data_IF_563280618191
#
_entry.id   IF_563280618191
#
_cell.length_a   1.000
_cell.length_b   1.000
_cell.length_c   1.000
_cell.angle_alpha   90.00
_cell.angle_beta   90.00
_cell.angle_gamma   90.00
#
_symmetry.space_group_name_H-M   'P 1'
#
loop_
_entity.id
_entity.type
_entity.pdbx_description
1 polymer ?
#
# COMPACT_ATOMS: atom_id res chain seq x y z
N UNK A 1 -68.02 59.67 23.09
CA UNK A 1 -68.47 58.85 21.83
C UNK A 1 -67.42 58.70 20.55
N UNK A 2 -67.19 57.39 21.60
CA UNK A 2 -65.99 56.96 20.62
C UNK A 2 -66.48 55.50 19.79
N UNK A 3 -66.67 55.32 18.46
CA UNK A 3 -66.92 53.53 18.66
C UNK A 3 -65.86 52.81 18.01
N UNK A 4 -65.89 51.57 18.77
CA UNK A 4 -64.74 50.75 18.72
C UNK A 4 -65.14 49.54 17.39
N UNK A 5 -64.46 49.63 16.16
CA UNK A 5 -64.12 48.52 15.39
C UNK A 5 -63.62 47.23 15.82
N UNK A 6 -64.26 46.29 15.91
CA UNK A 6 -64.08 45.04 16.30
C UNK A 6 -63.30 44.52 14.93
N UNK A 7 -62.18 44.36 14.53
CA UNK A 7 -61.60 43.14 13.60
C UNK A 7 -61.53 41.84 13.95
N UNK A 8 -62.13 41.16 13.06
CA UNK A 8 -61.97 40.21 13.30
C UNK A 8 -60.89 39.15 12.30
N UNK A 9 -59.21 38.93 12.85
CA UNK A 9 -58.63 38.33 11.92
C UNK A 9 -58.94 36.60 12.05
N UNK A 10 -59.27 36.11 11.13
CA UNK A 10 -59.40 35.11 10.50
C UNK A 10 -57.82 34.47 10.01
N UNK A 11 -57.53 33.48 11.19
CA UNK A 11 -56.36 32.79 10.91
C UNK A 11 -56.36 31.82 9.78
N UNK A 12 -55.96 31.74 8.70
CA UNK A 12 -55.63 30.54 7.90
C UNK A 12 -54.18 29.52 8.13
N UNK A 13 -54.56 28.56 8.71
CA UNK A 13 -53.17 27.05 9.14
C UNK A 13 -52.92 26.87 7.55
N UNK A 14 -52.19 27.53 6.97
CA UNK A 14 -51.73 26.37 6.02
C UNK A 14 -51.06 25.59 6.51
N UNK A 15 -51.07 24.11 6.47
CA UNK A 15 -50.30 22.75 6.93
C UNK A 15 -49.35 22.70 5.50
N UNK A 16 -48.36 23.12 5.63
CA UNK A 16 -47.07 22.60 4.68
C UNK A 16 -46.50 20.83 5.40
N UNK A 17 -47.45 20.37 4.32
CA UNK A 17 -46.65 18.98 4.36
C UNK A 17 -45.03 18.75 4.01
N UNK A 18 -44.23 19.12 4.77
CA UNK A 18 -42.64 18.60 4.57
C UNK A 18 -42.51 17.26 4.16
N UNK A 19 -42.57 16.95 2.66
CA UNK A 19 -42.29 15.81 1.70
C UNK A 19 -40.64 15.80 2.58
N UNK A 20 -40.41 14.48 3.72
CA UNK A 20 -38.89 14.90 4.07
C UNK A 20 -38.77 13.55 3.02
N UNK A 21 -37.64 14.15 1.65
CA UNK A 21 -36.87 13.28 0.63
C UNK A 21 -35.60 12.71 1.51
N UNK A 22 -35.89 11.51 2.18
CA UNK A 22 -34.82 11.11 2.53
C UNK A 22 -32.91 11.30 1.75
N UNK A 23 -32.55 12.12 1.03
CA UNK A 23 -31.45 12.15 0.60
C UNK A 23 -30.29 10.79 1.11
N UNK A 24 -31.04 9.11 0.41
CA UNK A 24 -29.91 8.24 0.32
C UNK A 24 -28.70 8.99 -0.37
N UNK A 25 -28.24 9.50 0.75
CA UNK A 25 -26.18 9.42 0.06
C UNK A 25 -25.99 8.24 0.06
N UNK A 26 -25.56 7.91 -0.98
CA UNK A 26 -24.50 6.24 -1.62
C UNK A 26 -23.68 7.43 -0.72
N UNK A 27 -23.04 6.93 0.31
CA UNK A 27 -22.30 6.68 0.76
C UNK A 27 -20.89 6.38 -0.17
N UNK A 28 -19.73 6.98 -0.90
CA UNK A 28 -18.99 6.74 -1.39
C UNK A 28 -18.12 5.71 -0.38
N UNK A 29 -18.06 4.26 -1.39
CA UNK A 29 -17.24 3.46 -0.27
C UNK A 29 -15.79 3.99 -0.41
N UNK A 30 -15.08 4.81 0.94
CA UNK A 30 -14.04 5.35 1.38
C UNK A 30 -13.24 4.24 0.24
N UNK A 31 -12.28 4.15 -0.64
CA UNK A 31 -11.45 3.28 -0.67
C UNK A 31 -10.52 2.65 0.31
N UNK A 32 -10.32 1.55 1.05
CA UNK A 32 -9.09 1.08 1.76
C UNK A 32 -7.80 0.77 1.52
N UNK A 33 -7.02 1.37 1.47
CA UNK A 33 -5.52 0.81 1.27
C UNK A 33 -4.82 0.26 2.09
N UNK A 34 -3.76 -0.32 1.53
CA UNK A 34 -2.35 -1.10 2.55
C UNK A 34 -1.47 -1.34 1.53
N UNK A 35 -0.60 -1.26 2.64
CA UNK A 35 1.12 -1.45 2.21
C UNK A 35 1.58 -2.70 2.63
N UNK A 36 1.60 -3.61 1.54
CA UNK A 36 2.73 -5.06 2.18
C UNK A 36 3.98 -4.97 1.41
N UNK A 37 4.75 -5.15 2.63
CA UNK A 37 6.27 -5.15 2.11
C UNK A 37 7.15 -5.70 2.92
N UNK A 38 8.27 -6.24 2.29
CA UNK A 38 9.31 -6.89 2.87
C UNK A 38 10.63 -5.73 3.01
N UNK A 39 10.96 -5.14 4.00
CA UNK A 39 12.62 -4.67 4.26
C UNK A 39 13.53 -5.10 5.07
N UNK A 40 15.03 -4.92 4.01
CA UNK A 40 16.07 -5.47 5.11
C UNK A 40 16.70 -4.19 5.87
N UNK A 41 17.21 -4.35 7.11
CA UNK A 41 17.61 -3.49 7.93
C UNK A 41 19.17 -4.27 7.95
N UNK A 42 20.02 -3.62 8.07
CA UNK A 42 21.42 -4.46 8.25
C UNK A 42 22.66 -3.96 6.99
N UNK A 43 23.59 -4.70 6.56
CA UNK A 43 24.39 -4.16 5.72
C UNK A 43 23.61 -4.47 3.92
N UNK A 44 24.04 -3.30 3.05
CA UNK A 44 23.28 -3.07 2.33
C UNK A 44 23.83 -2.93 1.10
N UNK A 45 23.96 -2.72 -0.13
CA UNK A 45 24.70 -2.38 -1.14
C UNK A 45 24.51 -0.78 -1.20
N UNK A 46 25.29 -0.28 -1.26
CA UNK A 46 25.86 1.43 -1.60
C UNK A 46 25.06 2.06 -0.56
N UNK A 47 24.36 1.73 0.52
CA UNK A 47 23.82 2.91 1.64
C UNK A 47 24.70 1.94 2.75
N UNK A 48 25.25 0.78 2.79
CA UNK A 48 26.12 0.60 3.70
C UNK A 48 24.90 -0.28 5.14
N UNK A 49 25.41 -0.09 6.14
CA UNK A 49 25.07 -1.00 7.79
C UNK A 49 24.01 0.10 8.16
N UNK A 50 22.37 -0.02 7.42
CA UNK A 50 20.95 0.41 8.00
C UNK A 50 20.72 0.08 9.47
N UNK A 51 19.98 1.13 10.10
CA UNK A 51 18.45 0.46 11.55
C UNK A 51 17.39 0.33 10.55
N UNK A 52 16.98 0.73 9.84
CA UNK A 52 15.76 0.98 9.21
C UNK A 52 15.92 1.12 7.71
N UNK A 53 15.69 -0.25 6.95
CA UNK A 53 15.57 -0.41 5.84
C UNK A 53 14.81 0.12 4.72
N UNK A 54 15.33 0.30 3.42
CA UNK A 54 14.60 2.20 2.32
C UNK A 54 13.73 1.35 2.16
N UNK A 55 12.99 0.23 2.20
CA UNK A 55 11.50 -0.27 1.28
C UNK A 55 10.51 0.40 2.69
N UNK A 56 10.70 0.40 3.69
CA UNK A 56 10.28 0.46 5.64
C UNK A 56 10.10 2.06 5.09
N UNK A 57 11.01 2.86 4.50
CA UNK A 57 10.87 4.54 4.69
C UNK A 57 10.06 4.82 3.99
N UNK A 58 9.97 3.91 2.14
CA UNK A 58 9.21 4.37 1.47
C UNK A 58 8.06 3.94 1.38
N UNK A 59 7.72 2.45 2.59
CA UNK A 59 6.15 2.32 3.16
C UNK A 59 5.62 3.48 3.90
N UNK A 60 6.52 3.85 4.82
CA UNK A 60 6.31 5.02 5.84
C UNK A 60 5.55 6.13 5.11
N UNK A 61 6.28 6.36 3.67
CA UNK A 61 5.50 7.75 3.25
C UNK A 61 4.49 7.30 2.26
N UNK A 62 4.22 6.43 1.94
CA UNK A 62 2.64 5.87 1.28
C UNK A 62 1.82 5.79 2.48
N UNK A 63 2.02 5.28 3.67
CA UNK A 63 1.15 5.03 4.76
C UNK A 63 0.43 6.95 5.03
N UNK A 64 1.60 7.31 5.43
CA UNK A 64 1.79 9.15 5.73
C UNK A 64 0.65 9.85 5.01
N UNK A 65 0.82 9.78 3.81
CA UNK A 65 0.19 10.57 2.80
C UNK A 65 -0.97 9.84 2.03
N UNK A 66 -1.43 8.45 2.22
CA UNK A 66 -2.83 8.18 1.83
C UNK A 66 -3.53 7.30 3.11
N UNK A 67 -3.07 7.54 4.16
CA UNK A 67 -3.69 7.20 5.04
C UNK A 67 -3.54 5.00 4.91
N UNK A 68 -2.82 4.68 4.46
CA UNK A 68 -2.53 3.11 3.93
C UNK A 68 -2.45 2.16 5.29
N UNK A 69 -2.87 1.53 5.63
CA UNK A 69 -2.55 0.44 6.55
C UNK A 69 -1.35 0.22 6.51
N UNK A 70 -0.54 -0.60 7.19
CA UNK A 70 1.01 -1.30 6.64
C UNK A 70 0.92 -2.56 7.37
N UNK A 71 1.58 -3.87 6.20
CA UNK A 71 1.85 -5.10 7.09
C UNK A 71 3.16 -5.52 6.29
N UNK A 72 4.54 -5.47 7.61
CA UNK A 72 5.82 -5.83 6.96
C UNK A 72 5.60 -7.29 7.48
N UNK A 73 6.19 -8.15 5.75
CA UNK A 73 6.27 -9.48 6.14
C UNK A 73 7.95 -9.29 6.73
N UNK A 74 7.96 -9.70 8.03
CA UNK A 74 9.10 -10.31 8.64
C UNK A 74 9.71 -11.37 8.58
N UNK A 75 10.99 -11.92 8.43
CA UNK A 75 11.99 -13.08 8.51
C UNK A 75 13.20 -12.60 9.34
N UNK A 76 13.76 -13.76 10.04
CA UNK A 76 14.98 -13.48 10.76
C UNK A 76 15.93 -14.27 10.07
N UNK A 77 15.65 -15.01 8.81
CA UNK A 77 16.43 -15.75 7.96
C UNK A 77 17.92 -14.81 7.37
N UNK A 78 17.51 -13.35 7.42
CA UNK A 78 18.82 -12.89 7.16
C UNK A 78 19.02 -11.67 7.69
N UNK A 79 18.76 -11.93 9.40
CA UNK A 79 19.03 -10.94 10.22
C UNK A 79 20.92 -11.24 10.83
N UNK A 80 21.24 -9.51 10.12
CA UNK A 80 22.52 -9.74 10.84
C UNK A 80 23.58 -10.88 10.07
N UNK A 81 23.48 -10.43 8.66
CA UNK A 81 24.16 -11.21 7.88
C UNK A 81 24.95 -9.89 7.06
N UNK A 82 26.13 -9.93 6.44
CA UNK A 82 27.12 -9.56 5.69
C UNK A 82 26.24 -9.34 4.37
N UNK A 83 26.61 -8.33 3.67
CA UNK A 83 26.23 -8.11 2.12
C UNK A 83 26.64 -9.22 0.95
N UNK A 84 27.76 -9.86 1.37
CA UNK A 84 28.44 -10.72 0.22
C UNK A 84 27.56 -12.33 0.63
N UNK A 85 27.53 -12.68 2.05
CA UNK A 85 26.77 -13.74 1.94
C UNK A 85 25.37 -13.87 1.99
N UNK A 86 24.73 -12.36 2.13
CA UNK A 86 23.00 -12.38 1.61
C UNK A 86 22.74 -12.03 0.44
N UNK A 87 23.63 -11.64 -0.67
CA UNK A 87 23.63 -11.79 -1.75
C UNK A 87 23.80 -13.36 -2.58
N UNK A 88 24.42 -14.01 -2.11
CA UNK A 88 24.91 -14.93 -2.17
C UNK A 88 23.69 -16.10 -1.95
N UNK A 89 22.85 -16.27 -0.73
CA UNK A 89 22.16 -16.75 0.17
C UNK A 89 20.71 -16.38 -1.06
N UNK A 90 20.44 -15.08 -1.29
CA UNK A 90 19.16 -14.68 -2.18
C UNK A 90 19.26 -14.97 -3.30
N UNK A 91 20.23 -15.11 -4.03
CA UNK A 91 20.54 -16.04 -5.16
C UNK A 91 20.54 -17.21 -5.32
N UNK A 92 20.89 -18.16 -4.34
CA UNK A 92 20.33 -19.74 -4.10
C UNK A 92 18.71 -20.08 -4.01
N UNK A 93 18.38 -18.66 -3.43
CA UNK A 93 17.09 -18.94 -3.21
C UNK A 93 16.03 -18.78 -4.35
N UNK A 94 16.33 -17.61 -5.08
CA UNK A 94 16.14 -17.50 -6.72
C UNK A 94 16.42 -18.31 -7.51
N UNK A 95 17.32 -18.79 -7.71
CA UNK A 95 17.97 -19.83 -8.38
C UNK A 95 16.94 -21.61 -8.23
N UNK A 96 16.83 -21.95 -7.14
CA UNK A 96 16.01 -22.79 -6.73
C UNK A 96 14.25 -22.49 -6.31
N UNK A 97 14.12 -21.25 -7.01
CA UNK A 97 12.63 -21.10 -6.36
C UNK A 97 12.39 -21.66 -4.92
N UNK A 98 13.11 -21.19 -4.24
CA UNK A 98 12.88 -21.44 -2.34
C UNK A 98 11.71 -20.72 -1.52
N UNK A 99 11.35 -20.66 -1.10
CA UNK A 99 10.34 -19.95 -0.39
C UNK A 99 10.84 -19.58 1.04
N UNK A 100 11.57 -18.73 1.69
CA UNK A 100 11.35 -18.68 2.97
C UNK A 100 10.36 -18.48 3.51
N UNK A 101 10.29 -18.59 4.56
CA UNK A 101 8.93 -18.82 5.43
C UNK A 101 9.35 -16.75 6.03
N UNK A 102 7.98 -16.65 6.36
CA UNK A 102 8.07 -15.70 7.12
C UNK A 102 7.23 -15.73 8.32
N UNK A 103 7.10 -14.53 9.21
CA UNK A 103 6.44 -14.53 10.49
C UNK A 103 5.39 -14.48 10.67
N UNK A 104 4.40 -14.93 12.07
CA UNK A 104 2.89 -15.05 11.76
C UNK A 104 1.83 -15.09 10.62
N UNK A 105 0.78 -14.29 10.71
CA UNK A 105 -0.45 -14.92 9.55
C UNK A 105 -0.21 -13.82 8.69
N UNK A 106 -0.91 -14.00 7.38
CA UNK A 106 -0.91 -13.28 6.30
C UNK A 106 -2.08 -12.40 6.56
N UNK A 107 -2.03 -11.14 6.89
CA UNK A 107 -3.30 -9.80 6.37
C UNK A 107 -4.17 -10.29 5.74
N UNK A 108 -5.21 -10.03 6.78
CA UNK A 108 -6.84 -9.96 6.52
C UNK A 108 -7.29 -8.87 5.38
N UNK A 109 -7.42 -9.30 3.89
CA UNK A 109 -7.61 -8.10 3.04
C UNK A 109 -8.59 -7.57 2.60
N UNK A 110 -9.88 -8.43 3.19
CA UNK A 110 -11.47 -8.49 2.69
C UNK A 110 -11.79 -6.79 2.68
N UNK A 111 -11.21 -5.85 3.32
CA UNK A 111 -12.14 -4.69 3.66
C UNK A 111 -11.31 -3.75 2.49
N UNK A 112 -9.47 -4.22 2.08
CA UNK A 112 -9.05 -3.34 1.13
C UNK A 112 -9.29 -3.46 -0.54
N UNK A 113 -9.68 -2.18 -1.25
CA UNK A 113 -10.00 -2.06 -2.40
C UNK A 113 -8.39 -2.09 -3.29
N UNK A 114 -7.52 -1.56 -2.16
CA UNK A 114 -6.23 -0.73 -2.88
C UNK A 114 -4.79 -1.39 -2.06
N UNK A 115 -3.83 -2.46 -2.62
CA UNK A 115 -2.73 -3.05 -1.91
C UNK A 115 -1.41 -2.36 -2.48
N UNK A 116 -0.78 -1.92 -2.38
CA UNK A 116 0.82 -1.47 -2.48
C UNK A 116 1.38 -2.21 -2.11
N UNK A 117 2.53 -3.06 -3.10
CA UNK A 117 2.91 -4.48 -2.43
C UNK A 117 4.76 -3.46 -3.05
N UNK A 118 5.45 -4.24 -1.58
CA UNK A 118 6.71 -3.55 -2.00
C UNK A 118 7.99 -4.04 -1.80
N UNK A 119 8.98 -4.08 -2.23
CA UNK A 119 10.44 -4.40 -1.47
C UNK A 119 11.98 -3.90 -1.79
N UNK A 120 12.88 -4.74 -1.53
CA UNK A 120 13.99 -4.44 -2.35
C UNK A 120 14.29 -5.46 -3.28
N UNK A 121 15.47 -4.55 -4.38
CA UNK A 121 15.00 -5.70 -5.84
C UNK A 121 16.15 -6.84 -5.33
N UNK A 122 16.19 -8.10 -5.58
CA UNK A 122 17.61 -8.52 -5.49
C UNK A 122 17.48 -9.81 -6.38
N UNK A 123 18.58 -9.77 -7.20
CA UNK A 123 18.57 -10.65 -8.53
C UNK A 123 17.48 -10.56 -9.15
N UNK A 124 16.78 -9.40 -9.75
CA UNK A 124 16.12 -9.03 -10.72
C UNK A 124 14.96 -9.14 -10.09
N UNK A 125 13.79 -9.29 -8.92
CA UNK A 125 12.92 -9.77 -8.80
C UNK A 125 12.92 -9.31 -7.41
N UNK A 126 11.61 -9.55 -6.70
CA UNK A 126 11.58 -9.64 -4.95
C UNK A 126 11.94 -10.66 -4.98
N UNK A 127 12.85 -10.60 -2.98
CA UNK A 127 13.21 -11.53 -2.20
C UNK A 127 11.83 -12.52 -2.04
N UNK A 128 12.69 -13.86 -2.33
CA UNK A 128 11.77 -14.87 -2.29
C UNK A 128 10.67 -15.13 -1.14
N UNK A 129 11.01 -14.57 0.29
CA UNK A 129 9.85 -14.80 1.50
C UNK A 129 9.17 -13.93 0.74
N UNK A 130 8.88 -12.80 0.03
CA UNK A 130 7.14 -12.39 -0.52
C UNK A 130 6.71 -12.93 -1.51
N UNK A 131 7.47 -14.18 -2.24
CA UNK A 131 6.55 -15.36 -2.58
C UNK A 131 6.11 -16.03 -2.24
N UNK A 132 6.46 -15.96 -1.07
CA UNK A 132 5.63 -17.21 -0.07
C UNK A 132 4.42 -16.54 0.89
N UNK A 133 4.42 -15.11 1.10
CA UNK A 133 2.88 -14.23 1.47
C UNK A 133 2.47 -14.28 -0.14
N UNK A 134 3.10 -14.23 -1.15
CA UNK A 134 2.15 -14.59 -2.23
C UNK A 134 1.27 -15.75 -2.28
N UNK A 135 1.47 -16.64 -1.71
CA UNK A 135 0.52 -17.72 -1.57
C UNK A 135 -0.48 -18.19 -0.60
N UNK A 136 -0.21 -17.21 0.44
CA UNK A 136 -1.35 -17.08 1.37
C UNK A 136 -2.37 -16.04 1.21
N UNK A 137 -2.51 -15.34 0.27
CA UNK A 137 -3.34 -13.80 0.21
C UNK A 137 -3.84 -14.04 -1.02
N UNK A 138 -5.01 -13.41 -1.03
CA UNK A 138 -6.20 -13.32 -2.61
C UNK A 138 -6.09 -12.22 -2.77
N UNK A 139 -5.55 -11.34 -4.24
CA UNK A 139 -6.20 -10.09 -4.68
C UNK A 139 -6.83 -9.83 -5.64
N UNK A 140 -7.45 -11.17 -5.89
CA UNK A 140 -8.27 -10.73 -7.28
C UNK A 140 -9.10 -10.03 -7.19
N UNK A 141 -10.01 -8.98 -7.67
CA UNK A 141 -10.78 -7.55 -8.15
C UNK A 141 -10.10 -6.30 -7.53
N UNK A 142 -8.94 -6.67 -6.81
CA UNK A 142 -8.01 -5.30 -6.20
C UNK A 142 -7.45 -4.50 -6.90
N UNK A 143 -7.37 -3.37 -6.67
CA UNK A 143 -5.80 -2.68 -7.29
C UNK A 143 -4.73 -3.25 -6.72
N UNK A 144 -3.75 -3.30 -7.64
CA UNK A 144 -2.31 -3.78 -6.43
C UNK A 144 -1.01 -2.59 -7.46
N UNK A 145 -0.71 -1.93 -6.78
CA UNK A 145 0.49 -0.73 -6.93
C UNK A 145 1.74 -1.35 -6.63
N UNK A 146 2.44 -2.02 -7.40
CA UNK A 146 3.74 -2.45 -7.11
C UNK A 146 4.74 -1.42 -7.05
N UNK A 147 6.02 -1.24 -5.84
CA UNK A 147 6.94 -0.42 -5.59
C UNK A 147 8.14 -0.83 -5.21
N UNK A 148 9.24 -1.06 -5.91
CA UNK A 148 10.39 -0.90 -5.42
C UNK A 148 11.75 -0.17 -4.87
N UNK A 149 12.90 -0.43 -4.03
CA UNK A 149 13.93 0.01 -3.81
C UNK A 149 15.02 -0.63 -4.21
N UNK A 150 15.83 0.10 -5.00
CA UNK A 150 16.80 -0.45 -5.66
C UNK A 150 18.43 -0.03 -5.59
N UNK A 151 19.58 -0.41 -6.73
CA UNK A 151 20.45 0.65 -6.58
C UNK A 151 21.01 0.55 -8.18
N UNK A 152 19.90 0.50 -8.81
CA UNK A 152 19.99 0.79 -10.20
C UNK A 152 19.02 -0.48 -11.73
N UNK A 153 18.14 -1.34 -11.03
CA UNK A 153 17.69 -2.57 -11.29
C UNK A 153 16.24 -1.99 -11.79
N UNK A 154 15.97 -0.33 -11.16
CA UNK A 154 14.50 -0.24 -11.54
C UNK A 154 13.31 -1.18 -10.88
N UNK A 155 12.54 -1.00 -11.48
CA UNK A 155 11.08 -2.56 -11.54
C UNK A 155 11.70 -3.62 -11.57
N UNK A 156 12.89 -3.71 -12.39
CA UNK A 156 13.10 -5.36 -12.62
C UNK A 156 11.79 -5.91 -13.48
N UNK A 157 11.89 -7.46 -12.83
CA UNK A 157 10.59 -8.22 -13.11
C UNK A 157 9.82 -8.44 -12.10
N UNK A 158 9.36 -7.37 -11.06
CA UNK A 158 8.68 -6.79 -9.79
C UNK A 158 7.13 -7.16 -10.19
N UNK A 159 6.90 -6.43 -11.30
CA UNK A 159 5.82 -6.07 -11.88
C UNK A 159 5.34 -6.90 -12.65
N UNK A 160 6.08 -7.69 -13.58
CA UNK A 160 5.61 -8.75 -14.13
C UNK A 160 5.51 -10.24 -13.13
N UNK A 161 5.79 -10.49 -12.04
CA UNK A 161 5.75 -11.43 -11.15
C UNK A 161 5.19 -11.40 -10.22
N UNK A 162 4.13 -10.27 -10.14
CA UNK A 162 2.88 -9.65 -8.93
C UNK A 162 1.90 -9.76 -10.14
N UNK A 163 1.96 -9.09 -11.73
CA UNK A 163 1.21 -9.86 -12.70
C UNK A 163 0.67 -11.43 -12.54
N UNK A 164 1.95 -11.93 -12.74
CA UNK A 164 2.00 -13.66 -12.74
C UNK A 164 1.23 -14.62 -11.29
N UNK A 165 1.72 -13.56 -10.27
CA UNK A 165 1.15 -14.07 -8.86
C UNK A 165 -0.21 -14.08 -8.86
N UNK A 166 -0.75 -12.94 -9.25
CA UNK A 166 -2.05 -12.49 -9.04
C UNK A 166 -2.65 -11.70 -10.42
N UNK A 167 -3.27 -13.11 -11.56
CA UNK A 167 -3.67 -12.90 -12.70
C UNK A 167 -4.93 -11.84 -12.42
N UNK A 168 -5.74 -12.16 -11.58
CA UNK A 168 -7.33 -11.81 -11.50
C UNK A 168 -7.39 -10.10 -11.09
N UNK A 169 -5.94 -9.69 -10.73
CA UNK A 169 -5.89 -8.33 -9.83
C UNK A 169 -5.82 -7.06 -11.00
N UNK A 170 -5.83 -5.58 -10.63
CA UNK A 170 -5.68 -5.29 -11.51
C UNK A 170 -4.22 -4.47 -11.16
N UNK A 171 -3.07 -4.63 -11.83
CA UNK A 171 -1.78 -4.27 -11.51
C UNK A 171 -1.23 -3.17 -11.93
N UNK A 172 -0.90 -2.80 -11.59
CA UNK A 172 -0.55 -0.99 -12.44
C UNK A 172 0.83 -0.97 -12.95
N UNK A 173 1.06 0.32 -13.51
CA UNK A 173 3.08 0.52 -13.87
C UNK A 173 3.91 -0.05 -12.82
N UNK A 174 3.65 0.49 -11.74
CA UNK A 174 4.43 0.64 -10.17
C UNK A 174 5.28 2.18 -10.27
N UNK A 175 6.39 1.70 -8.79
CA UNK A 175 7.51 2.56 -9.09
C UNK A 175 8.47 2.21 -8.25
N UNK A 176 9.95 2.78 -8.85
CA UNK A 176 10.77 2.54 -8.15
C UNK A 176 11.86 3.82 -7.53
N UNK A 177 12.12 3.88 -6.86
CA UNK A 177 13.51 4.35 -5.92
C UNK A 177 14.53 4.62 -5.87
N UNK A 178 15.75 4.72 -5.63
CA UNK A 178 16.94 4.14 -5.37
C UNK A 178 16.70 4.60 -3.97
N UNK A 179 17.72 3.28 -3.60
CA UNK A 179 18.06 3.08 -1.82
C UNK A 179 18.36 4.27 -1.16
N UNK A 180 19.61 4.63 -1.99
CA UNK A 180 20.35 5.70 -1.26
C UNK A 180 19.53 7.27 -1.24
N UNK A 181 18.58 7.56 -2.16
CA UNK A 181 17.43 8.50 -2.51
C UNK A 181 16.37 8.53 -1.18
N UNK A 182 16.22 7.21 -0.36
CA UNK A 182 14.62 7.25 -0.02
C UNK A 182 14.48 8.14 1.03
N UNK A 183 15.55 8.64 1.75
CA UNK A 183 15.54 9.82 3.06
C UNK A 183 15.46 10.92 2.90
N UNK A 184 15.66 11.70 1.50
CA UNK A 184 16.22 12.69 1.04
C UNK A 184 14.94 12.85 -0.15
N UNK A 185 14.54 12.36 -0.81
CA UNK A 185 13.57 12.08 -1.96
C UNK A 185 12.07 12.05 -1.47
N UNK A 186 11.55 12.18 -0.42
CA UNK A 186 10.35 12.22 -0.45
C UNK A 186 9.20 12.40 -0.97
N UNK A 187 9.53 13.36 -1.95
CA UNK A 187 8.84 14.39 -2.99
C UNK A 187 8.47 13.63 -4.43
N UNK A 188 9.28 12.73 -4.52
CA UNK A 188 9.43 11.81 -5.66
C UNK A 188 8.25 10.75 -5.50
N UNK A 189 7.83 10.33 -4.18
CA UNK A 189 6.56 9.43 -3.56
C UNK A 189 5.78 10.20 -3.63
N UNK A 190 5.34 11.33 -3.07
CA UNK A 190 4.60 12.01 -3.46
C UNK A 190 4.39 12.72 -4.46
N UNK A 191 5.27 12.42 -5.59
CA UNK A 191 4.94 13.30 -7.06
C UNK A 191 3.32 11.96 -7.54
N UNK A 192 4.25 10.89 -7.36
CA UNK A 192 4.08 9.64 -8.00
C UNK A 192 3.03 9.04 -7.33
N UNK A 193 2.34 9.26 -6.06
CA UNK A 193 1.36 8.98 -5.48
C UNK A 193 -0.15 10.00 -6.12
N UNK A 194 0.41 11.19 -6.31
CA UNK A 194 -0.68 11.89 -7.11
C UNK A 194 -1.04 11.56 -8.60
N UNK A 195 -0.36 10.46 -9.03
CA UNK A 195 -0.49 10.17 -10.34
C UNK A 195 -1.01 9.39 -10.47
N UNK A 196 -1.57 8.62 -9.26
CA UNK A 196 -2.30 7.20 -9.47
C UNK A 196 -3.70 8.11 -9.42
#
# INVERSE_FOLDING_TARGET
MKKILLAIVALLTTSLSACSQSNKQKGTKQMKAIVIFFSHAGDNYAVGNIKVGNTKIVADYISEITGADQYEIVTHKYDGMAYGPLTKLAQEEANKGELPPYEGKAPDLVEYDTVFIGGPVWWGTYPQVMFTLFKDINLDGKTVIPFTTHEGSGLASCVSDVKKAFPKSNVTKGFSIYGHEVRTEKSKVETWLKGL
#
